data_IF_127685258793
#
_entry.id   IF_127685258793
#
_cell.length_a   1.000
_cell.length_b   1.000
_cell.length_c   1.000
_cell.angle_alpha   90.00
_cell.angle_beta   90.00
_cell.angle_gamma   90.00
#
_symmetry.space_group_name_H-M   'P 1'
#
loop_
_entity.id
_entity.type
_entity.pdbx_description
1 polymer ?
#
# COMPACT_ATOMS: atom_id res chain seq x y z
N UNK A 1 1.89 19.96 -15.17
CA UNK A 1 1.89 19.72 -13.99
C UNK A 1 0.49 20.05 -13.13
N UNK A 2 0.18 21.52 -13.63
CA UNK A 2 -0.83 22.20 -13.32
C UNK A 2 -2.56 22.15 -13.71
N UNK A 3 -2.72 20.87 -14.45
CA UNK A 3 -3.98 20.61 -14.86
C UNK A 3 -4.98 19.46 -14.14
N UNK A 4 -3.78 18.57 -13.40
CA UNK A 4 -4.51 17.56 -12.71
C UNK A 4 -4.79 17.65 -11.08
N UNK A 5 -4.23 18.19 -10.90
CA UNK A 5 -4.38 18.97 -9.41
C UNK A 5 -5.93 19.23 -9.42
N UNK A 6 -5.80 20.32 -10.10
CA UNK A 6 -7.52 21.08 -9.55
C UNK A 6 -8.62 20.36 -10.53
N UNK A 7 -8.65 19.45 -11.14
CA UNK A 7 -9.00 18.61 -11.69
C UNK A 7 -9.69 17.03 -10.89
N UNK A 8 -8.40 17.03 -10.09
CA UNK A 8 -9.00 15.94 -8.41
C UNK A 8 -9.39 17.21 -7.64
N UNK A 9 -9.35 18.04 -7.39
CA UNK A 9 -10.25 18.83 -6.52
C UNK A 9 -11.37 18.98 -6.41
N UNK A 10 -11.70 19.29 -7.53
CA UNK A 10 -12.85 19.94 -8.31
C UNK A 10 -14.07 18.43 -8.19
N UNK A 11 -13.20 16.98 -9.05
CA UNK A 11 -14.03 16.11 -8.51
C UNK A 11 -14.42 15.97 -7.22
N UNK A 12 -13.59 15.89 -6.23
CA UNK A 12 -13.94 15.69 -4.94
C UNK A 12 -14.56 16.87 -4.12
N UNK A 13 -14.38 17.89 -4.87
CA UNK A 13 -15.84 19.00 -4.43
C UNK A 13 -17.30 18.74 -5.00
N UNK A 14 -17.40 18.20 -6.04
CA UNK A 14 -18.17 17.77 -6.77
C UNK A 14 -19.29 16.48 -6.04
N UNK A 15 -18.13 15.24 -5.73
CA UNK A 15 -18.71 14.43 -4.99
C UNK A 15 -19.07 14.61 -3.68
N UNK A 16 -18.70 15.74 -3.15
CA UNK A 16 -18.44 16.20 -1.44
C UNK A 16 -20.12 16.89 -1.93
N UNK A 17 -20.56 17.88 -3.04
CA UNK A 17 -21.59 18.54 -2.93
C UNK A 17 -22.61 18.13 -3.49
N UNK A 18 -22.81 17.74 -3.95
CA UNK A 18 -24.27 16.87 -5.20
C UNK A 18 -24.30 15.88 -4.55
N UNK A 19 -24.17 15.33 -3.47
CA UNK A 19 -24.60 13.59 -2.75
C UNK A 19 -24.09 12.63 -3.53
N UNK A 20 -23.59 11.35 -2.47
CA UNK A 20 -23.35 10.21 -2.57
C UNK A 20 -24.34 8.99 -3.66
N UNK A 21 -24.84 10.02 -4.93
CA UNK A 21 -25.73 9.04 -5.85
C UNK A 21 -24.57 7.66 -6.27
N UNK A 22 -25.12 7.05 -6.80
CA UNK A 22 -24.43 5.80 -7.68
C UNK A 22 -23.57 6.27 -9.36
N UNK A 23 -24.56 7.37 -10.15
CA UNK A 23 -24.67 8.05 -10.96
C UNK A 23 -23.13 9.23 -11.07
N UNK A 24 -22.59 9.87 -9.58
CA UNK A 24 -21.98 10.41 -9.62
C UNK A 24 -20.90 9.68 -8.96
N UNK A 25 -20.69 8.42 -8.15
CA UNK A 25 -19.72 7.49 -7.77
C UNK A 25 -18.92 6.82 -8.52
N UNK A 26 -20.06 5.87 -9.54
CA UNK A 26 -19.29 5.40 -11.08
C UNK A 26 -18.03 5.76 -11.75
N UNK A 27 -18.63 7.15 -12.21
CA UNK A 27 -17.59 7.95 -12.80
C UNK A 27 -16.30 8.35 -12.31
N UNK A 28 -16.11 9.16 -11.19
CA UNK A 28 -15.25 9.03 -10.15
C UNK A 28 -14.60 8.08 -10.10
N UNK A 29 -14.86 6.87 -9.25
CA UNK A 29 -14.00 5.76 -9.04
C UNK A 29 -13.82 5.22 -10.61
N UNK A 30 -14.18 5.41 -11.44
CA UNK A 30 -13.29 5.04 -12.63
C UNK A 30 -12.38 5.78 -13.17
N UNK A 31 -12.69 7.34 -13.21
CA UNK A 31 -11.26 8.46 -13.43
C UNK A 31 -10.48 7.72 -12.01
N UNK A 32 -10.57 7.79 -10.52
CA UNK A 32 -9.69 7.43 -10.33
C UNK A 32 -8.89 6.22 -10.81
N UNK A 33 -9.25 5.12 -10.82
CA UNK A 33 -8.86 3.88 -11.72
C UNK A 33 -8.33 4.16 -13.06
N UNK A 34 -8.68 4.93 -13.77
CA UNK A 34 -7.88 5.08 -15.20
C UNK A 34 -6.17 6.22 -14.61
N UNK A 35 -6.32 7.02 -13.71
CA UNK A 35 -5.63 7.74 -13.18
C UNK A 35 -4.90 6.72 -12.79
N UNK A 36 -4.77 5.92 -11.38
CA UNK A 36 -3.86 4.78 -11.29
C UNK A 36 -3.38 3.91 -12.53
N UNK A 37 -4.42 3.34 -13.36
CA UNK A 37 -3.77 2.81 -14.27
C UNK A 37 -2.57 3.73 -15.47
N UNK A 38 -2.79 5.11 -15.69
CA UNK A 38 -1.96 5.59 -16.41
C UNK A 38 -0.29 5.85 -15.57
N UNK A 39 -0.73 5.71 -14.72
CA UNK A 39 0.49 5.54 -13.41
C UNK A 39 1.08 4.55 -14.23
N UNK A 40 1.12 3.44 -14.50
CA UNK A 40 1.78 2.25 -15.19
C UNK A 40 2.29 2.42 -16.54
N UNK A 41 1.64 3.50 -17.29
CA UNK A 41 2.04 3.66 -18.76
C UNK A 41 3.02 4.81 -18.68
N UNK A 42 2.50 5.66 -17.59
CA UNK A 42 3.41 7.22 -17.63
C UNK A 42 4.98 6.79 -17.73
N UNK A 43 5.99 7.67 -18.05
CA UNK A 43 6.98 7.67 -18.28
C UNK A 43 8.09 8.64 -17.28
N UNK A 44 8.96 8.61 -16.76
CA UNK A 44 9.64 9.15 -15.89
C UNK A 44 9.67 9.25 -14.13
N UNK A 45 10.54 10.16 -13.64
CA UNK A 45 10.80 9.78 -12.34
C UNK A 45 10.08 9.95 -11.45
N UNK A 46 9.02 10.80 -11.31
CA UNK A 46 8.06 11.09 -10.21
C UNK A 46 6.65 10.74 -10.45
N UNK A 47 6.72 11.23 -12.05
CA UNK A 47 4.92 11.09 -12.62
C UNK A 47 4.29 9.92 -12.13
N UNK A 48 4.75 8.44 -12.46
CA UNK A 48 4.08 7.50 -12.73
C UNK A 48 3.75 6.97 -10.85
N UNK A 49 4.60 7.83 -10.27
CA UNK A 49 4.06 7.49 -8.41
C UNK A 49 3.41 8.25 -8.02
N UNK A 50 3.25 8.99 -8.96
CA UNK A 50 2.20 10.46 -8.49
C UNK A 50 0.76 10.51 -8.84
N UNK A 51 0.64 9.79 -10.18
CA UNK A 51 -1.01 9.61 -10.56
C UNK A 51 -0.87 8.19 -10.08
N UNK A 52 -0.30 7.51 -9.69
CA UNK A 52 -0.43 6.03 -8.74
C UNK A 52 -1.66 6.09 -7.44
N UNK A 53 -0.76 7.58 -6.98
CA UNK A 53 -0.81 8.06 -5.33
C UNK A 53 -2.48 8.41 -5.41
N UNK A 54 -2.31 9.69 -6.20
CA UNK A 54 -3.71 10.44 -6.86
C UNK A 54 -4.56 9.98 -6.97
N UNK A 55 -4.84 8.35 -7.80
CA UNK A 55 -5.62 7.49 -8.54
C UNK A 55 -6.22 6.75 -6.59
N UNK A 56 -5.17 6.35 -6.58
CA UNK A 56 -5.84 5.48 -4.60
C UNK A 56 -6.39 6.62 -4.09
N UNK A 57 -5.84 7.83 -3.60
CA UNK A 57 -6.42 9.01 -2.75
C UNK A 57 -7.73 9.62 -2.79
N UNK A 58 -7.90 9.41 -4.42
CA UNK A 58 -9.25 9.85 -4.84
C UNK A 58 -10.29 8.79 -4.84
N UNK A 59 -9.93 7.05 -4.78
CA UNK A 59 -10.75 6.21 -4.98
C UNK A 59 -11.22 6.83 -3.59
N UNK A 60 -10.23 6.01 -2.35
CA UNK A 60 -10.36 6.56 -0.76
C UNK A 60 -11.37 7.66 -0.30
N UNK A 61 -11.03 8.55 -0.91
CA UNK A 61 -12.04 9.74 -0.77
C UNK A 61 -13.37 9.58 -0.90
N UNK A 62 -13.96 8.78 -2.36
CA UNK A 62 -15.00 8.15 -2.74
C UNK A 62 -15.80 7.60 -1.86
N UNK A 63 -15.04 6.43 -1.49
CA UNK A 63 -15.39 5.30 -0.31
C UNK A 63 -15.37 5.88 1.06
N UNK A 64 -14.61 6.83 1.42
CA UNK A 64 -15.05 7.70 2.45
C UNK A 64 -16.43 8.09 2.71
N UNK A 65 -16.77 8.99 1.52
CA UNK A 65 -17.67 9.93 1.45
C UNK A 65 -18.84 8.78 1.82
N UNK A 66 -18.92 7.98 0.86
CA UNK A 66 -20.07 7.27 0.79
C UNK A 66 -20.29 6.04 1.78
N UNK A 67 -19.38 6.03 2.54
CA UNK A 67 -19.48 5.22 4.16
C UNK A 67 -20.47 6.39 4.86
N UNK A 68 -20.16 7.72 4.78
CA UNK A 68 -20.59 8.47 6.17
C UNK A 68 -21.60 8.93 5.56
N UNK A 69 -21.64 8.95 4.49
CA UNK A 69 -23.10 9.16 3.95
C UNK A 69 -24.33 7.99 4.06
N UNK A 70 -24.18 7.01 4.02
CA UNK A 70 -24.78 5.85 4.05
C UNK A 70 -25.32 5.60 2.41
N UNK A 71 -24.09 5.64 1.27
CA UNK A 71 -24.55 6.15 0.17
C UNK A 71 -24.80 4.17 -0.55
N UNK A 72 -25.14 4.25 -1.83
CA UNK A 72 -25.40 2.94 -2.25
C UNK A 72 -24.51 1.68 -2.07
N UNK A 73 -22.99 1.96 -1.56
CA UNK A 73 -22.05 0.70 -1.54
C UNK A 73 -22.29 0.25 0.10
N UNK A 74 -22.90 1.15 1.15
CA UNK A 74 -23.45 0.44 2.11
C UNK A 74 -24.72 -0.10 1.94
N UNK A 75 -25.25 -0.47 1.09
CA UNK A 75 -26.61 -1.08 0.45
C UNK A 75 -26.23 -2.53 -0.11
N UNK A 76 -24.96 -2.85 -0.32
CA UNK A 76 -24.12 -3.95 -0.54
C UNK A 76 -23.53 -4.51 0.58
N UNK A 77 -23.15 -3.93 1.46
CA UNK A 77 -22.91 -5.27 3.03
C UNK A 77 -24.18 -5.78 2.96
N UNK A 78 -25.13 -5.68 3.60
CA UNK A 78 -25.80 -6.78 3.86
C UNK A 78 -25.78 -7.70 2.60
N UNK A 79 -26.20 -7.54 1.42
CA UNK A 79 -26.59 -9.10 0.82
C UNK A 79 -25.38 -10.44 0.80
N UNK A 80 -24.00 -9.15 0.56
CA UNK A 80 -23.01 -9.86 0.89
C UNK A 80 -22.82 -10.08 1.79
N UNK A 81 -22.76 -10.06 3.02
CA UNK A 81 -23.17 -10.64 4.40
C UNK A 81 -23.97 -11.71 4.38
N UNK A 82 -24.91 -11.86 3.83
CA UNK A 82 -26.30 -13.02 3.96
C UNK A 82 -25.40 -13.78 2.95
N UNK A 83 -24.78 -13.88 1.95
CA UNK A 83 -24.17 -14.63 0.86
C UNK A 83 -23.40 -15.63 1.60
N UNK A 84 -22.02 -14.95 2.09
CA UNK A 84 -21.38 -15.12 2.96
C UNK A 84 -21.73 -16.14 3.84
N UNK A 85 -23.11 -15.94 4.60
CA UNK A 85 -23.27 -16.78 5.51
C UNK A 85 -23.74 -17.88 5.22
N UNK A 86 -24.63 -17.62 3.96
CA UNK A 86 -24.99 -19.24 3.26
C UNK A 86 -23.94 -20.07 2.47
N UNK A 87 -22.80 -19.73 2.88
CA UNK A 87 -21.28 -20.25 2.49
C UNK A 87 -20.35 -20.69 3.63
N UNK A 88 -20.75 -20.77 4.53
CA UNK A 88 -20.07 -20.99 5.80
C UNK A 88 -19.45 -22.51 5.85
N UNK A 89 -17.95 -22.41 5.83
CA UNK A 89 -17.20 -23.97 5.69
C UNK A 89 -16.45 -24.04 7.15
N UNK A 90 -16.18 -24.84 7.88
CA UNK A 90 -15.12 -25.24 8.93
C UNK A 90 -13.69 -24.15 8.22
N UNK A 91 -13.30 -24.67 7.37
CA UNK A 91 -11.99 -24.47 6.94
C UNK A 91 -11.46 -23.19 6.88
N UNK A 92 -12.61 -22.08 6.22
CA UNK A 92 -12.65 -21.05 6.36
C UNK A 92 -13.00 -20.05 7.67
N UNK A 93 -13.82 -20.67 8.94
CA UNK A 93 -14.07 -20.96 10.19
C UNK A 93 -12.74 -20.33 10.80
N UNK A 94 -11.88 -21.73 10.87
CA UNK A 94 -10.83 -21.83 11.51
C UNK A 94 -9.76 -20.91 11.06
N UNK A 95 -9.36 -20.81 9.92
CA UNK A 95 -8.36 -19.91 9.25
C UNK A 95 -8.74 -18.49 9.78
N UNK A 96 -9.61 -18.29 9.39
CA UNK A 96 -10.34 -16.77 10.29
C UNK A 96 -10.37 -16.53 11.77
N UNK A 97 -10.80 -17.72 12.47
CA UNK A 97 -10.27 -17.19 14.03
C UNK A 97 -8.82 -17.34 14.39
N UNK A 98 -7.51 -17.85 13.04
CA UNK A 98 -6.72 -17.69 13.33
C UNK A 98 -5.78 -16.38 13.28
N UNK A 99 -6.55 -15.95 12.33
CA UNK A 99 -6.00 -14.16 11.55
C UNK A 99 -6.49 -13.18 12.23
N UNK A 100 -7.51 -13.74 13.00
CA UNK A 100 -8.75 -12.91 13.96
C UNK A 100 -8.33 -12.12 14.99
N UNK A 101 -7.39 -12.96 15.91
CA UNK A 101 -6.59 -12.56 17.39
C UNK A 101 -5.63 -11.74 17.57
N UNK A 102 -6.15 -10.83 19.05
CA UNK A 102 -4.81 -10.07 19.37
C UNK A 102 -3.78 -10.26 19.32
N UNK A 103 -3.25 -11.84 19.94
CA UNK A 103 -2.65 -12.26 19.65
C UNK A 103 -1.47 -12.54 18.05
N UNK A 104 -2.08 -12.85 16.70
CA UNK A 104 -2.35 -12.63 15.58
C UNK A 104 -1.28 -10.95 15.02
N UNK A 105 -2.24 -9.96 15.63
CA UNK A 105 -1.62 -8.72 15.91
C UNK A 105 -0.61 -8.67 16.31
N UNK A 106 -0.15 -8.62 17.38
CA UNK A 106 0.85 -8.92 18.51
C UNK A 106 1.86 -9.97 17.50
N UNK A 107 1.91 -10.58 17.22
CA UNK A 107 2.75 -11.19 16.39
C UNK A 107 3.30 -11.04 14.97
N UNK A 108 2.11 -10.24 14.67
CA UNK A 108 2.47 -9.77 12.57
C UNK A 108 3.23 -8.38 13.53
N UNK A 109 3.14 -7.32 14.47
CA UNK A 109 3.88 -6.11 14.84
C UNK A 109 5.12 -6.56 15.45
N UNK A 110 5.43 -7.43 16.21
CA UNK A 110 6.59 -8.28 16.82
C UNK A 110 7.71 -8.42 15.07
N UNK A 111 7.36 -9.27 14.58
CA UNK A 111 7.85 -9.96 13.91
C UNK A 111 8.09 -8.84 12.58
N UNK A 112 7.20 -7.87 12.08
CA UNK A 112 7.74 -6.17 11.49
C UNK A 112 8.99 -6.14 12.17
N UNK A 113 8.46 -5.62 13.61
CA UNK A 113 9.90 -5.04 14.32
C UNK A 113 11.13 -5.68 14.20
N UNK A 114 10.89 -6.85 14.33
CA UNK A 114 12.24 -7.95 14.44
C UNK A 114 13.02 -8.01 13.03
N UNK A 115 12.02 -7.85 11.76
CA UNK A 115 12.68 -7.57 10.44
C UNK A 115 12.96 -6.43 10.40
N UNK A 116 12.77 -5.71 10.72
CA UNK A 116 13.41 -3.95 10.82
C UNK A 116 14.71 -4.29 11.45
N UNK A 117 15.05 -4.69 12.78
CA UNK A 117 15.93 -4.70 13.20
C UNK A 117 17.20 -5.66 12.50
N UNK A 118 16.55 -7.18 11.95
CA UNK A 118 17.82 -7.62 10.92
C UNK A 118 18.03 -6.96 10.04
N UNK A 119 17.07 -6.04 9.01
CA UNK A 119 17.89 -5.25 7.90
C UNK A 119 18.71 -4.03 8.60
N UNK A 120 18.51 -3.72 9.40
CA UNK A 120 18.95 -2.64 9.95
C UNK A 120 21.05 -3.21 9.89
N UNK A 121 20.79 -4.49 10.43
CA UNK A 121 21.95 -4.78 11.31
C UNK A 121 22.67 -5.55 9.58
N UNK A 122 21.82 -5.68 8.61
CA UNK A 122 22.52 -5.90 7.36
C UNK A 122 22.59 -4.47 6.51
N UNK A 123 22.99 -3.79 7.15
CA UNK A 123 23.34 -1.92 6.43
C UNK A 123 21.70 -2.09 5.92
N UNK A 124 20.81 -2.50 6.08
CA UNK A 124 19.14 -1.80 5.02
C UNK A 124 18.73 -1.38 5.38
N UNK A 125 18.99 0.10 5.96
CA UNK A 125 18.38 1.38 7.31
C UNK A 125 17.10 1.72 6.45
N UNK A 126 17.06 1.97 4.91
CA UNK A 126 16.45 2.12 4.00
C UNK A 126 14.98 1.13 3.96
N UNK A 127 15.12 0.20 4.31
CA UNK A 127 14.17 -0.56 3.90
C UNK A 127 13.60 -0.89 5.31
N UNK A 128 14.67 -0.84 6.61
CA UNK A 128 14.19 -0.85 7.98
C UNK A 128 13.72 0.31 8.36
N UNK A 129 13.70 1.93 7.72
CA UNK A 129 12.70 2.58 7.72
C UNK A 129 11.78 2.58 7.10
N UNK A 130 11.35 2.05 6.18
CA UNK A 130 9.97 1.39 5.56
C UNK A 130 9.57 0.47 5.96
N UNK A 131 9.60 -0.35 6.87
CA UNK A 131 8.81 -1.39 7.71
C UNK A 131 8.16 -0.62 9.01
N UNK A 132 9.42 -0.10 9.39
CA UNK A 132 8.31 1.20 11.04
C UNK A 132 7.52 2.39 10.80
N UNK A 133 7.83 3.28 9.42
CA UNK A 133 6.93 4.33 9.17
C UNK A 133 5.81 3.33 8.34
N UNK A 134 5.58 2.21 7.75
CA UNK A 134 4.57 1.43 7.53
C UNK A 134 3.65 1.17 8.98
N UNK A 135 4.17 0.58 9.86
CA UNK A 135 3.70 0.16 11.00
C UNK A 135 3.77 1.60 11.87
N UNK A 136 4.53 2.34 11.98
CA UNK A 136 4.14 3.43 12.45
C UNK A 136 2.44 3.83 11.89
N UNK A 137 2.66 4.32 10.57
CA UNK A 137 1.08 5.10 10.05
C UNK A 137 -0.03 4.24 10.10
N UNK A 138 -0.05 2.84 10.69
CA UNK A 138 -0.88 1.72 10.98
C UNK A 138 -0.98 2.58 12.11
N UNK A 139 -0.15 2.31 13.14
CA UNK A 139 -0.92 2.63 14.37
C UNK A 139 -1.89 4.28 14.59
N UNK A 140 -0.63 5.03 13.94
CA UNK A 140 -1.47 6.23 14.26
C UNK A 140 -2.82 6.46 13.56
N UNK A 141 -2.88 5.43 12.27
CA UNK A 141 -4.42 5.11 11.03
C UNK A 141 -5.58 4.88 11.89
N UNK A 142 -5.35 3.92 12.84
CA UNK A 142 -6.05 2.77 14.16
C UNK A 142 -6.68 3.70 15.25
N UNK A 143 -5.37 4.36 15.66
CA UNK A 143 -5.93 5.44 16.75
C UNK A 143 -6.46 6.91 16.46
N UNK A 144 -6.38 7.19 15.02
CA UNK A 144 -7.07 8.42 14.52
C UNK A 144 -8.63 8.17 14.18
N UNK A 145 -8.93 6.37 13.75
CA UNK A 145 -10.13 5.88 13.92
C UNK A 145 -10.91 5.49 14.77
N UNK A 146 -10.48 5.25 15.66
CA UNK A 146 -10.65 5.35 17.15
C UNK A 146 -11.37 6.28 17.87
N UNK A 147 -10.81 7.21 17.95
CA UNK A 147 -10.57 8.62 18.82
C UNK A 147 -12.39 8.79 18.24
N UNK A 148 -13.20 8.88 16.89
CA UNK A 148 -14.35 9.09 16.27
C UNK A 148 -15.66 8.73 17.43
N UNK A 149 -15.07 8.24 18.25
CA UNK A 149 -16.84 7.48 18.97
C UNK A 149 -17.56 6.39 18.36
N UNK A 150 -17.35 5.77 17.34
CA UNK A 150 -17.66 4.73 16.56
C UNK A 150 -16.98 4.16 15.78
N UNK A 151 -15.93 3.26 16.32
CA UNK A 151 -14.68 2.51 14.99
C UNK A 151 -15.44 1.84 13.62
N UNK A 152 -15.49 2.15 12.23
CA UNK A 152 -15.71 2.04 11.75
C UNK A 152 -14.76 0.96 10.79
N UNK A 153 -13.50 0.55 11.49
CA UNK A 153 -12.31 -0.41 11.11
C UNK A 153 -12.00 -0.51 12.63
N UNK A 154 -11.70 -1.96 13.01
CA UNK A 154 -11.29 -1.79 13.68
C UNK A 154 -10.15 -2.04 14.09
N UNK A 155 -9.05 -1.76 14.89
CA UNK A 155 -7.78 -1.22 15.31
C UNK A 155 -6.86 -2.31 15.33
N UNK A 156 -7.56 -3.66 15.10
CA UNK A 156 -6.67 -5.01 14.76
C UNK A 156 -6.22 -5.00 13.26
N UNK A 157 -7.35 -4.37 12.47
CA UNK A 157 -7.47 -4.80 11.05
C UNK A 157 -6.13 -4.00 10.37
N UNK A 158 -6.05 -2.82 10.71
CA UNK A 158 -5.73 -1.56 10.25
C UNK A 158 -4.52 -2.47 10.73
N UNK A 159 -3.61 -2.53 11.83
CA UNK A 159 -2.89 -3.07 12.01
C UNK A 159 -2.25 -3.97 11.75
N UNK A 160 -2.77 -5.12 11.76
CA UNK A 160 -2.46 -6.59 10.76
C UNK A 160 -2.22 -6.33 9.52
N UNK A 161 -3.18 -5.25 8.72
CA UNK A 161 -2.85 -5.24 7.53
C UNK A 161 -1.58 -4.28 6.83
N UNK A 162 -1.54 -3.06 7.53
CA UNK A 162 -0.16 -2.57 7.29
C UNK A 162 1.44 -3.16 7.61
N UNK A 163 1.03 -3.88 9.32
CA UNK A 163 2.37 -4.24 9.65
C UNK A 163 2.49 -6.05 8.49
N UNK A 164 1.85 -6.39 7.99
CA UNK A 164 1.72 -7.40 6.83
C UNK A 164 2.64 -6.58 5.58
N UNK A 165 2.02 -5.50 5.04
CA UNK A 165 2.62 -4.58 4.06
C UNK A 165 3.95 -4.30 3.93
N UNK A 166 4.07 -3.58 5.38
CA UNK A 166 5.44 -3.34 5.99
C UNK A 166 6.25 -4.60 5.79
N UNK A 167 6.08 -6.30 6.43
CA UNK A 167 6.93 -7.07 6.16
C UNK A 167 7.18 -7.53 5.17
N UNK A 168 6.27 -7.80 3.34
CA UNK A 168 6.35 -8.09 2.58
C UNK A 168 7.36 -7.19 2.10
N UNK A 169 7.28 -5.76 2.13
CA UNK A 169 7.80 -4.88 1.10
C UNK A 169 8.68 -4.76 1.81
N UNK A 170 9.65 -5.35 3.24
CA UNK A 170 10.80 -5.75 3.49
C UNK A 170 11.59 -6.87 2.45
N UNK A 171 10.32 -7.94 2.92
CA UNK A 171 10.97 -8.61 2.22
C UNK A 171 11.59 -8.72 0.58
N UNK A 172 10.68 -7.91 -0.34
CA UNK A 172 10.88 -7.79 -1.55
C UNK A 172 12.25 -6.73 -1.35
N UNK A 173 12.51 -5.80 -0.74
CA UNK A 173 13.69 -5.29 -1.04
C UNK A 173 14.32 -5.73 0.09
N UNK A 174 14.85 -7.30 0.62
CA UNK A 174 15.73 -8.09 0.25
C UNK A 174 16.30 -8.84 -0.79
N UNK A 175 15.08 -9.26 -2.02
CA UNK A 175 15.38 -10.21 -3.07
C UNK A 175 15.83 -9.78 -3.80
N UNK A 176 16.89 -9.49 -4.36
CA UNK A 176 17.48 -9.65 -5.54
C UNK A 176 17.50 -9.65 -6.81
N UNK A 177 16.97 -10.55 -7.14
CA UNK A 177 16.01 -10.93 -8.48
C UNK A 177 14.32 -10.29 -8.67
N UNK A 178 14.29 -9.55 -10.09
CA UNK A 178 13.03 -9.25 -9.85
C UNK A 178 11.84 -10.14 -10.20
N UNK A 179 11.98 -11.22 -10.47
CA UNK A 179 10.59 -12.42 -10.47
C UNK A 179 10.30 -12.72 -8.69
N UNK A 180 11.24 -13.45 -8.38
CA UNK A 180 11.21 -13.52 -6.90
C UNK A 180 10.98 -12.70 -5.83
N UNK A 181 10.91 -11.06 -6.09
CA UNK A 181 10.77 -9.71 -5.79
C UNK A 181 9.05 -9.54 -5.89
N UNK A 182 8.70 -9.57 -7.46
CA UNK A 182 7.13 -9.44 -7.74
C UNK A 182 6.49 -10.75 -7.10
N UNK A 183 6.91 -11.95 -6.79
CA UNK A 183 6.47 -13.28 -6.55
C UNK A 183 6.31 -12.73 -4.97
N UNK A 184 7.03 -12.15 -3.97
CA UNK A 184 6.76 -12.12 -2.49
C UNK A 184 5.82 -11.11 -2.56
N UNK A 185 5.81 -10.06 -3.31
CA UNK A 185 5.03 -8.99 -3.11
C UNK A 185 3.55 -9.20 -3.45
N UNK A 186 3.41 -10.28 -4.79
CA UNK A 186 1.94 -10.72 -4.76
C UNK A 186 1.31 -11.68 -3.65
N UNK A 187 2.64 -12.26 -2.97
CA UNK A 187 1.87 -13.45 -1.88
C UNK A 187 1.60 -12.67 -1.05
N UNK A 188 2.76 -11.98 -0.72
CA UNK A 188 2.19 -10.48 0.18
C UNK A 188 0.65 -9.96 0.14
N UNK A 189 0.24 -9.65 -0.96
CA UNK A 189 -0.76 -9.18 -1.00
C UNK A 189 -2.34 -10.15 -0.79
N UNK A 190 -1.72 -11.28 -1.73
CA UNK A 190 -2.73 -12.28 -1.07
C UNK A 190 -3.10 -12.77 0.29
N UNK A 191 -1.86 -12.97 0.85
CA UNK A 191 -1.99 -13.22 2.24
C UNK A 191 -3.20 -12.10 2.84
N UNK A 192 -2.99 -10.66 2.79
CA UNK A 192 -3.52 -9.52 3.40
C UNK A 192 -5.01 -9.45 2.60
N UNK A 193 -5.36 -9.80 1.50
CA UNK A 193 -6.75 -10.01 0.49
C UNK A 193 -7.17 -11.54 1.40
N UNK A 194 -6.75 -12.22 1.65
CA UNK A 194 -7.12 -13.60 2.36
C UNK A 194 -7.81 -13.20 3.69
N UNK A 195 -7.17 -12.48 4.32
CA UNK A 195 -7.33 -12.32 5.71
C UNK A 195 -8.35 -10.96 6.02
N UNK A 196 -8.35 -10.16 5.12
CA UNK A 196 -9.42 -9.46 4.98
C UNK A 196 -11.03 -9.65 4.55
N UNK A 197 -10.74 -10.64 3.45
CA UNK A 197 -12.19 -11.46 3.32
C UNK A 197 -12.46 -12.82 4.19
N UNK A 198 -11.92 -13.34 4.81
CA UNK A 198 -11.72 -14.07 6.59
C UNK A 198 -12.78 -12.85 7.00
N UNK A 199 -12.43 -11.54 7.40
CA UNK A 199 -13.01 -10.85 8.08
C UNK A 199 -14.22 -10.66 8.10
N UNK A 200 -14.56 -10.27 6.59
CA UNK A 200 -15.55 -10.09 5.80
C UNK A 200 -16.25 -11.68 6.05
N UNK A 201 -16.17 -12.55 5.87
CA UNK A 201 -16.86 -13.69 6.17
C UNK A 201 -16.80 -14.32 7.79
N UNK A 202 -16.08 -13.42 8.87
CA UNK A 202 -16.85 -13.97 9.92
C UNK A 202 -18.06 -12.83 10.48
N UNK A 203 -18.24 -11.94 9.41
CA UNK A 203 -19.22 -11.18 9.69
C UNK A 203 -18.91 -9.96 10.67
N UNK A 204 -17.90 -9.69 11.13
CA UNK A 204 -17.16 -8.89 12.07
C UNK A 204 -16.67 -7.68 11.69
N UNK A 205 -16.75 -7.53 10.65
CA UNK A 205 -16.67 -6.26 9.17
C UNK A 205 -17.36 -6.16 7.78
N UNK A 206 -17.85 -4.90 7.50
CA UNK A 206 -18.45 -4.55 6.34
C UNK A 206 -17.54 -4.69 5.70
N UNK A 207 -18.47 -5.10 4.53
CA UNK A 207 -17.48 -4.69 3.12
C UNK A 207 -16.78 -3.38 2.20
N UNK A 208 -17.85 -2.43 2.75
CA UNK A 208 -17.24 -1.17 3.09
C UNK A 208 -15.59 -1.13 3.46
N UNK A 209 -15.77 -1.50 4.57
CA UNK A 209 -14.76 -1.23 5.51
C UNK A 209 -13.37 -1.98 5.15
N UNK A 210 -13.59 -3.61 4.18
CA UNK A 210 -12.38 -3.86 3.73
C UNK A 210 -12.34 -2.97 2.65
N UNK A 211 -13.01 -2.98 1.98
CA UNK A 211 -12.40 -2.04 0.81
C UNK A 211 -11.75 -0.76 0.80
N UNK A 212 -12.35 -0.01 1.85
CA UNK A 212 -11.27 1.03 2.46
C UNK A 212 -9.56 0.18 2.81
N UNK A 213 -9.65 -0.33 3.60
CA UNK A 213 -8.81 -0.79 4.10
C UNK A 213 -7.86 -1.06 3.15
N UNK A 214 -8.13 -1.75 1.94
CA UNK A 214 -7.23 -2.33 0.97
C UNK A 214 -6.52 -1.54 -0.36
N UNK A 215 -8.04 -0.21 -0.34
CA UNK A 215 -7.02 0.83 -0.41
C UNK A 215 -6.27 1.45 -0.10
N UNK A 216 -6.18 1.94 1.78
CA UNK A 216 -5.25 2.58 2.11
C UNK A 216 -4.07 1.56 2.34
N UNK A 217 -4.13 0.24 1.80
CA UNK A 217 -2.75 -0.50 2.05
C UNK A 217 -2.45 -0.20 0.78
N UNK A 218 -2.92 -0.41 -0.82
CA UNK A 218 -2.43 0.00 -2.18
C UNK A 218 -1.67 1.28 -1.83
N UNK A 219 -2.01 2.03 -1.18
CA UNK A 219 -1.71 3.64 -1.10
C UNK A 219 -0.35 3.46 -0.74
N UNK A 220 -0.43 3.31 0.77
CA UNK A 220 1.34 3.33 1.73
C UNK A 220 1.89 2.17 1.08
N UNK A 221 1.94 0.76 0.27
CA UNK A 221 2.77 0.15 -0.57
C UNK A 221 3.23 1.02 -1.81
N UNK A 222 2.52 2.13 -2.11
CA UNK A 222 2.37 2.64 -3.54
C UNK A 222 3.71 3.80 -3.47
N UNK A 223 3.40 4.32 -2.12
CA UNK A 223 4.56 5.52 -1.38
C UNK A 223 5.65 5.32 -1.16
N UNK A 224 5.68 3.64 -0.33
CA UNK A 224 6.64 3.31 0.33
C UNK A 224 7.71 2.24 -1.07
N UNK A 225 7.21 2.19 -2.21
CA UNK A 225 7.88 2.22 -3.71
C UNK A 225 8.69 2.77 -4.24
N UNK A 226 8.74 4.17 -3.64
CA UNK A 226 9.05 5.09 -4.53
C UNK A 226 10.51 5.42 -4.00
N UNK A 227 10.61 5.27 -2.76
CA UNK A 227 12.40 5.82 -1.97
C UNK A 227 13.04 4.40 -2.24
N UNK A 228 12.63 3.28 -2.52
CA UNK A 228 13.27 1.86 -3.15
C UNK A 228 13.93 2.13 -4.41
N UNK A 229 13.30 2.97 -5.60
CA UNK A 229 13.45 3.02 -6.60
C UNK A 229 14.52 3.94 -6.21
N UNK A 230 14.57 5.13 -5.95
CA UNK A 230 15.04 6.75 -5.39
C UNK A 230 16.65 5.78 -5.55
N UNK A 231 16.63 4.81 -4.30
CA UNK A 231 17.64 4.35 -3.49
C UNK A 231 18.44 3.63 -4.85
N UNK A 232 17.68 2.22 -5.28
CA UNK A 232 18.45 1.39 -6.38
C UNK A 232 19.15 2.43 -7.68
N UNK A 233 18.69 3.15 -7.68
CA UNK A 233 19.18 4.57 -8.99
C UNK A 233 20.29 4.71 -8.80
N UNK A 234 20.37 5.24 -7.65
CA UNK A 234 21.47 6.36 -6.91
C UNK A 234 23.13 5.34 -7.16
N UNK A 235 22.56 4.30 -6.42
CA UNK A 235 24.06 3.73 -6.48
C UNK A 235 24.37 3.22 -7.85
N UNK A 236 23.89 2.69 -8.73
CA UNK A 236 24.20 2.68 -9.90
C UNK A 236 24.75 3.55 -11.09
N UNK A 237 24.64 5.07 -10.72
CA UNK A 237 25.76 6.33 -10.92
C UNK A 237 26.63 6.72 -10.27
N UNK A 238 26.66 5.90 -9.35
CA UNK A 238 27.94 5.91 -8.14
C UNK A 238 29.23 4.93 -8.57
N UNK A 239 28.98 3.87 -8.76
CA UNK A 239 29.81 2.56 -10.00
C UNK A 239 29.91 3.16 -11.33
N UNK A 240 29.22 3.80 -12.17
CA UNK A 240 29.75 4.54 -13.37
C UNK A 240 30.69 5.34 -13.36
N UNK A 241 30.55 6.22 -12.28
CA UNK A 241 30.94 7.69 -11.74
C UNK A 241 32.73 6.98 -11.33
N UNK A 242 32.50 6.06 -10.57
CA UNK A 242 34.38 5.66 -10.09
C UNK A 242 34.54 5.07 -10.78
N UNK A 243 34.18 3.85 -12.21
CA UNK A 243 34.82 2.90 -12.96
C UNK A 243 35.17 4.25 -14.21
N UNK A 244 34.61 5.13 -14.83
CA UNK A 244 35.42 6.43 -15.16
C UNK A 244 36.28 7.04 -14.85
N UNK A 245 36.48 7.38 -13.38
CA UNK A 245 37.72 8.07 -12.72
C UNK A 245 39.00 7.11 -12.92
N UNK A 246 38.78 5.74 -12.63
CA UNK A 246 39.84 4.92 -12.66
C UNK A 246 40.40 4.91 -14.01
N UNK A 247 39.70 4.71 -15.32
CA UNK A 247 40.27 4.58 -16.48
C UNK A 247 40.94 5.63 -16.96
N UNK A 248 40.19 6.96 -16.48
CA UNK A 248 41.27 7.94 -16.39
C UNK A 248 42.79 8.50 -15.81
N UNK A 249 42.46 7.84 -14.74
CA UNK A 249 43.75 7.84 -13.59
C UNK A 249 44.95 6.85 -14.62
N UNK A 250 44.41 5.52 -14.92
CA UNK A 250 45.52 4.54 -15.61
C UNK A 250 45.81 5.53 -17.13
N UNK A 251 45.29 6.08 -17.55
CA UNK A 251 45.59 6.67 -18.82
C UNK A 251 46.69 7.63 -19.01
N UNK A 252 46.80 8.07 -18.07
CA UNK A 252 47.44 9.51 -17.55
C UNK A 252 49.11 8.83 -17.60
N UNK A 253 48.97 7.69 -16.75
CA UNK A 253 50.43 6.97 -16.29
C UNK A 253 51.02 6.40 -17.53
N UNK A 254 50.57 5.93 -19.07
CA UNK A 254 51.05 5.50 -20.31
C UNK A 254 51.49 6.58 -20.85
N UNK A 255 51.25 8.48 -20.65
CA UNK A 255 52.00 9.21 -21.38
C UNK A 255 53.17 9.58 -20.93
N UNK A 256 53.40 9.08 -19.72
CA UNK A 256 54.90 10.11 -19.53
C UNK A 256 56.12 8.73 -19.47
N UNK A 257 56.34 7.72 -20.60
CA UNK A 257 57.67 7.52 -20.80
C UNK A 257 58.22 8.42 -21.90
N UNK A 258 58.80 8.77 -21.74
CA UNK A 258 60.03 9.58 -23.00
C UNK A 258 60.64 8.37 -23.16
N UNK A 259 60.78 8.18 -24.42
CA UNK A 259 61.99 7.59 -25.51
C UNK A 259 63.29 8.35 -25.03
#
# INVERSE_FOLDING_TARGET
MSHTLPLVQEVVTEVVTEGATMEIALPALAIAAAVFGAGFFATGPVLPTGLRVSGLAAALAVFCVHIHVGGWLTGADRPVASFLDGHHNALLDELTRLSGTPAGAVAVSTGAAVCALALRQRGKDAAAGMVLTAVGAAALGGAALADDGGSVLPDAVLAALTALIGLFTAIASVIRSRPRRVGAVAAGALVVVAALVGRLYSGGDRLTVVIVAMLLAALVVTVAAGPVRRAATGTRSRHTASSSRHRYAGRRDRAAVPQ
#
